data_IF_444756532653
#
_entry.id   IF_444756532653
#
_cell.length_a   1.000
_cell.length_b   1.000
_cell.length_c   1.000
_cell.angle_alpha   90.00
_cell.angle_beta   90.00
_cell.angle_gamma   90.00
#
_symmetry.space_group_name_H-M   'P 1'
#
loop_
_entity.id
_entity.type
_entity.pdbx_description
1 polymer ?
#
# COMPACT_ATOMS: atom_id res chain seq x y z
N UNK A 1 -16.16 -13.51 -12.71
CA UNK A 1 -16.94 -13.51 -11.17
C UNK A 1 -16.81 -12.17 -10.04
N UNK A 2 -18.09 -11.92 -9.95
CA UNK A 2 -18.25 -10.75 -9.25
C UNK A 2 -18.17 -11.30 -7.87
N UNK A 3 -16.99 -10.47 -7.26
CA UNK A 3 -16.75 -10.82 -5.48
C UNK A 3 -18.14 -10.48 -4.86
N UNK A 4 -18.27 -11.26 -3.43
CA UNK A 4 -19.08 -11.18 -3.07
C UNK A 4 -18.65 -9.91 -2.14
N UNK A 5 -19.70 -9.16 -1.26
CA UNK A 5 -19.21 -8.06 -0.67
C UNK A 5 -18.10 -8.13 0.37
N UNK A 6 -18.32 -9.58 1.46
CA UNK A 6 -17.58 -10.00 2.55
C UNK A 6 -16.73 -10.00 1.73
N UNK A 7 -16.21 -10.43 0.32
CA UNK A 7 -14.87 -10.90 0.25
C UNK A 7 -14.26 -9.45 -0.21
N UNK A 8 -14.97 -8.49 -1.03
CA UNK A 8 -14.63 -7.57 -1.13
C UNK A 8 -13.94 -6.77 -0.30
N UNK A 9 -14.90 -6.32 0.73
CA UNK A 9 -14.52 -6.01 2.42
C UNK A 9 -12.79 -6.13 2.85
N UNK A 10 -12.81 -7.36 3.14
CA UNK A 10 -11.85 -8.15 3.19
C UNK A 10 -10.84 -8.00 2.23
N UNK A 11 -10.67 -7.68 1.09
CA UNK A 11 -9.74 -7.59 -0.13
C UNK A 11 -9.37 -5.83 0.51
N UNK A 12 -10.04 -5.44 0.29
CA UNK A 12 -10.40 -3.52 0.55
C UNK A 12 -9.15 -3.13 1.62
N UNK A 13 -9.56 -3.86 3.19
CA UNK A 13 -8.98 -4.03 3.75
C UNK A 13 -7.65 -4.43 3.81
N UNK A 14 -7.08 -5.83 3.47
CA UNK A 14 -6.07 -5.97 3.39
C UNK A 14 -4.76 -5.12 2.17
N UNK A 15 -5.73 -4.70 1.05
CA UNK A 15 -4.97 -3.35 -0.13
C UNK A 15 -4.59 -2.06 0.77
N UNK A 16 -5.63 -2.14 2.02
CA UNK A 16 -5.73 -0.89 2.44
C UNK A 16 -3.87 -0.87 3.77
N UNK A 17 -4.13 -2.32 4.50
CA UNK A 17 -3.19 -2.07 5.49
C UNK A 17 -1.83 -2.53 4.37
N UNK A 18 -1.51 -3.12 3.34
CA UNK A 18 -0.51 -3.31 2.70
C UNK A 18 0.12 -2.24 2.42
N UNK A 19 -0.82 -0.74 2.54
CA UNK A 19 -0.11 0.22 1.87
C UNK A 19 0.08 1.41 2.84
N UNK A 20 -0.50 1.02 4.21
CA UNK A 20 0.42 1.59 5.83
C UNK A 20 1.38 0.96 5.73
N UNK A 21 1.48 -0.18 5.83
CA UNK A 21 2.65 -1.21 5.72
C UNK A 21 4.03 -0.31 5.12
N UNK A 22 3.80 -0.71 3.58
CA UNK A 22 4.71 0.27 2.77
C UNK A 22 5.03 1.96 3.14
N UNK A 23 4.27 2.75 3.60
CA UNK A 23 4.37 3.72 3.46
C UNK A 23 5.46 3.99 5.10
N UNK A 24 4.85 3.57 6.03
CA UNK A 24 5.29 2.89 6.77
C UNK A 24 7.28 2.78 6.97
N UNK A 25 7.49 1.84 5.88
CA UNK A 25 8.33 1.15 6.02
C UNK A 25 9.43 2.34 4.98
N UNK A 26 8.74 3.26 4.18
CA UNK A 26 9.20 4.17 3.26
C UNK A 26 9.50 5.33 4.26
N UNK A 27 8.87 6.10 5.26
CA UNK A 27 9.13 6.86 5.85
C UNK A 27 10.44 6.30 7.48
N UNK A 28 10.40 5.52 7.76
CA UNK A 28 10.66 5.04 8.97
C UNK A 28 12.78 4.37 8.39
N UNK A 29 12.34 3.92 7.54
CA UNK A 29 13.43 3.15 6.37
C UNK A 29 14.22 4.63 6.82
N UNK A 30 14.24 5.79 6.30
CA UNK A 30 14.46 6.64 5.71
C UNK A 30 15.48 7.56 7.46
N UNK A 31 14.66 7.07 8.14
CA UNK A 31 15.18 7.84 9.65
C UNK A 31 16.14 6.99 10.31
N UNK A 32 16.20 5.58 10.00
CA UNK A 32 17.14 4.35 10.45
C UNK A 32 17.77 4.60 10.06
N UNK A 33 18.54 4.65 8.72
CA UNK A 33 19.79 4.90 7.87
C UNK A 33 19.58 5.88 6.43
N UNK A 34 19.88 6.78 6.80
CA UNK A 34 19.50 7.98 6.20
C UNK A 34 20.78 7.93 4.89
N UNK A 35 21.79 7.47 5.38
CA UNK A 35 23.19 6.99 4.44
C UNK A 35 23.02 5.92 3.48
N UNK A 36 21.86 4.91 3.90
CA UNK A 36 22.19 3.88 2.90
C UNK A 36 20.39 4.34 1.91
N UNK A 37 20.07 5.31 1.55
CA UNK A 37 18.91 5.84 0.86
C UNK A 37 19.07 5.45 -0.66
N UNK A 38 18.77 4.69 -0.74
CA UNK A 38 18.53 4.38 -2.51
C UNK A 38 17.72 4.54 -3.12
N UNK A 39 17.34 5.66 -3.84
CA UNK A 39 16.28 6.75 -4.40
C UNK A 39 15.45 5.19 -5.30
N UNK A 40 16.08 3.98 -6.53
CA UNK A 40 15.59 3.03 -6.97
C UNK A 40 14.78 2.38 -5.84
N UNK A 41 14.85 1.67 -4.75
CA UNK A 41 13.64 1.04 -3.37
C UNK A 41 12.61 2.41 -3.21
N UNK A 42 13.08 3.95 -2.74
CA UNK A 42 11.86 4.89 -2.79
C UNK A 42 10.90 4.52 -3.29
N UNK A 43 11.34 4.83 -4.86
CA UNK A 43 10.57 5.28 -6.01
C UNK A 43 9.32 4.05 -6.28
N UNK A 44 9.91 3.25 -6.14
CA UNK A 44 9.52 1.26 -6.62
C UNK A 44 8.53 1.69 -5.38
N UNK A 45 9.01 1.53 -3.93
CA UNK A 45 8.32 1.58 -2.85
C UNK A 45 6.86 2.43 -2.84
N UNK A 46 7.22 3.87 -3.64
CA UNK A 46 6.51 4.86 -3.23
C UNK A 46 5.07 4.74 -4.05
N UNK A 47 5.38 4.20 -5.42
CA UNK A 47 4.66 3.59 -6.31
C UNK A 47 3.73 2.45 -6.19
N UNK A 48 4.60 1.40 -5.21
CA UNK A 48 3.89 0.32 -4.48
C UNK A 48 2.75 0.65 -3.58
N UNK A 49 3.25 1.58 -3.09
CA UNK A 49 2.21 2.23 -1.84
C UNK A 49 0.91 2.96 -2.80
N UNK A 50 0.82 3.74 -3.68
CA UNK A 50 -0.21 4.08 -4.73
C UNK A 50 -0.84 2.92 -5.18
N UNK A 51 -0.17 2.25 -5.96
CA UNK A 51 -1.14 0.82 -6.42
C UNK A 51 -2.27 0.51 -5.29
N UNK A 52 -1.27 0.38 -4.20
CA UNK A 52 -2.23 -0.93 -3.08
C UNK A 52 -3.38 -0.01 -2.69
N UNK A 53 -2.54 1.38 -2.20
CA UNK A 53 -3.81 2.79 -1.77
C UNK A 53 -5.44 2.71 -2.80
N UNK A 54 -4.95 2.56 -4.07
CA UNK A 54 -5.93 2.66 -4.71
C UNK A 54 -6.31 1.82 -5.53
N UNK A 55 -6.30 0.76 -5.31
CA UNK A 55 -6.88 -1.07 -5.14
C UNK A 55 -7.81 -0.87 -4.26
N UNK A 56 -7.23 -0.96 -2.86
CA UNK A 56 -7.94 -0.69 -1.73
C UNK A 56 -9.00 0.40 -2.00
N UNK A 57 -8.46 1.40 -1.87
CA UNK A 57 -9.82 2.38 -2.10
C UNK A 57 -11.23 2.24 -3.28
N UNK A 58 -10.49 1.28 -4.11
CA UNK A 58 -11.65 0.74 -5.08
C UNK A 58 -12.00 -0.01 -4.93
N UNK A 59 -11.34 -1.29 -4.36
CA UNK A 59 -12.55 -2.38 -3.95
C UNK A 59 -13.59 -1.74 -2.11
N UNK A 60 -12.88 -0.76 -1.50
CA UNK A 60 -13.88 -0.05 -0.92
C UNK A 60 -15.02 0.57 -1.01
N UNK A 61 -14.92 1.53 -2.38
CA UNK A 61 -15.74 2.01 -2.71
C UNK A 61 -16.71 2.01 -3.60
N UNK A 62 -16.14 0.26 -4.24
CA UNK A 62 -17.24 -0.69 -5.31
C UNK A 62 -18.15 -0.83 -4.66
N UNK A 63 -19.64 -0.24 -5.16
CA UNK A 63 -21.24 -0.98 -4.42
C UNK A 63 -21.18 -2.43 -4.43
#
# INVERSE_FOLDING_TARGET
MKLTRRQRENLARVFLDLSKYIFTALVIGQFLAPEKFQREIFVGGFISFVIFLVIGLLADKGE
#
